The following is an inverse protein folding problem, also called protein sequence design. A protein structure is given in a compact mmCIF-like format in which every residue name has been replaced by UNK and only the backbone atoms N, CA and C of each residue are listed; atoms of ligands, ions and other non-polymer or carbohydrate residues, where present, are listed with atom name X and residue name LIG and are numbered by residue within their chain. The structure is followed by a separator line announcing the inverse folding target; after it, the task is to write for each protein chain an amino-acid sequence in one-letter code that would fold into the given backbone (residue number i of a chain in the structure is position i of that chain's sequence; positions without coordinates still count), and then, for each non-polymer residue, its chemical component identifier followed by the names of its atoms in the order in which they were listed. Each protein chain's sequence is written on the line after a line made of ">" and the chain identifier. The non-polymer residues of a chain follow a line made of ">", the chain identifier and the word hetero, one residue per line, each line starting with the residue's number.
data_IF_418750943541
#
_entry.id   IF_418750943541
#
_cell.length_a   1.000
_cell.length_b   1.000
_cell.length_c   1.000
_cell.angle_alpha   90.00
_cell.angle_beta   90.00
_cell.angle_gamma   90.00
#
_symmetry.space_group_name_H-M   'P 1'
#
loop_
_entity.id
_entity.type
_entity.pdbx_description
1 polymer ?
#
# COMPACT_ATOMS: atom_id res chain seq x y z
N UNK A 1 5.98 21.62 -26.62
CA UNK A 1 4.75 22.84 -26.38
C UNK A 1 5.03 23.93 -25.22
N UNK A 2 5.07 23.68 -24.10
CA UNK A 2 5.43 24.74 -23.14
C UNK A 2 6.00 25.71 -23.13
N UNK A 3 7.49 24.91 -23.35
CA UNK A 3 8.71 25.38 -23.65
C UNK A 3 8.88 26.46 -24.92
N UNK A 4 8.15 26.04 -25.90
CA UNK A 4 7.99 26.76 -27.22
C UNK A 4 7.23 28.10 -27.05
N UNK A 5 6.03 27.90 -26.15
CA UNK A 5 4.86 28.99 -26.01
C UNK A 5 5.83 29.86 -24.58
N UNK A 6 6.99 29.86 -24.43
CA UNK A 6 6.85 30.62 -23.59
C UNK A 6 7.00 30.68 -22.27
N UNK A 7 6.15 29.54 -21.46
CA UNK A 7 5.38 29.51 -20.29
C UNK A 7 6.29 28.14 -19.03
N UNK A 8 6.25 28.62 -18.23
CA UNK A 8 6.96 28.24 -17.10
C UNK A 8 6.31 26.94 -16.57
N UNK A 9 6.74 25.66 -15.98
CA UNK A 9 6.11 24.86 -15.65
C UNK A 9 7.09 24.63 -14.05
N UNK A 10 6.01 24.39 -12.99
CA UNK A 10 6.95 23.78 -11.63
C UNK A 10 6.20 22.93 -11.23
N UNK A 11 6.59 22.31 -10.12
CA UNK A 11 6.08 20.53 -9.86
C UNK A 11 7.05 20.62 -8.37
N UNK A 12 6.35 20.15 -7.43
CA UNK A 12 7.03 20.10 -6.26
C UNK A 12 7.56 18.29 -5.82
N UNK A 13 8.54 17.99 -6.10
CA UNK A 13 9.40 16.53 -6.16
C UNK A 13 9.29 16.50 -4.71
N UNK A 14 9.68 15.26 -4.49
CA UNK A 14 9.57 14.48 -3.17
C UNK A 14 9.16 14.86 -1.61
N UNK A 15 7.93 15.57 -1.91
CA UNK A 15 7.24 16.06 -0.77
C UNK A 15 6.19 14.89 -0.51
N UNK A 16 5.57 13.90 -1.13
CA UNK A 16 4.71 12.83 -1.23
C UNK A 16 4.92 11.54 -1.27
N UNK A 17 6.53 11.29 -1.34
CA UNK A 17 7.06 9.93 -1.11
C UNK A 17 6.35 8.87 0.48
N UNK A 18 6.77 9.78 1.44
CA UNK A 18 6.40 8.92 2.88
C UNK A 18 4.66 8.72 2.60
N UNK A 19 3.67 9.67 2.02
CA UNK A 19 2.73 9.44 2.11
C UNK A 19 2.49 8.47 0.83
N UNK A 20 3.12 7.90 -0.32
CA UNK A 20 2.60 7.45 -0.99
C UNK A 20 3.08 5.70 -0.51
N UNK A 21 4.11 6.26 0.22
CA UNK A 21 4.66 4.44 0.92
C UNK A 21 3.91 4.17 1.87
N UNK A 22 3.38 4.90 2.80
CA UNK A 22 2.40 4.47 3.95
C UNK A 22 0.97 3.66 3.23
N UNK A 23 0.91 4.61 2.16
CA UNK A 23 -0.98 3.99 1.40
C UNK A 23 -0.04 2.32 0.49
N UNK A 24 1.33 2.60 -0.10
CA UNK A 24 1.65 0.88 -0.93
C UNK A 24 1.52 -0.38 0.54
N UNK A 25 1.58 -0.07 1.28
CA UNK A 25 1.97 -0.68 2.85
C UNK A 25 0.77 -1.04 3.41
N UNK A 26 0.02 0.03 3.55
CA UNK A 26 -1.32 -0.07 3.74
C UNK A 26 -2.04 -1.22 2.85
N UNK A 27 -2.14 -0.83 1.49
CA UNK A 27 -2.82 -1.66 0.30
C UNK A 27 -2.24 -3.38 -0.08
N UNK A 28 -0.98 -3.39 0.56
CA UNK A 28 -0.54 -4.81 0.94
C UNK A 28 -0.82 -5.52 1.75
N UNK A 29 -1.01 -4.92 2.77
CA UNK A 29 -1.22 -5.44 4.21
C UNK A 29 -2.79 -5.64 3.96
N UNK A 30 -3.91 -4.88 3.32
CA UNK A 30 -5.56 -5.04 3.78
C UNK A 30 -6.01 -6.37 2.37
N UNK A 31 -5.17 -5.71 1.22
CA UNK A 31 -4.88 -7.12 0.43
C UNK A 31 -4.92 -8.80 0.94
N UNK A 32 -3.54 -8.87 1.08
CA UNK A 32 -2.99 -9.94 2.45
C UNK A 32 -3.82 -10.33 3.24
N UNK A 33 -4.30 -9.81 3.79
CA UNK A 33 -5.41 -10.18 5.46
C UNK A 33 -6.58 -9.73 4.93
N UNK A 34 -7.44 -9.45 3.98
CA UNK A 34 -8.55 -9.34 3.62
C UNK A 34 -9.61 -8.55 4.09
N UNK A 35 -8.39 -7.53 5.01
CA UNK A 35 -9.24 -6.63 6.06
C UNK A 35 -10.53 -5.93 5.60
N UNK A 36 -10.90 -5.29 3.93
CA UNK A 36 -12.03 -4.84 3.73
C UNK A 36 -13.12 -5.98 3.91
N UNK A 37 -12.84 -6.65 3.34
CA UNK A 37 -13.72 -7.61 3.46
C UNK A 37 -14.50 -8.39 4.61
N UNK A 38 -13.70 -8.28 5.15
CA UNK A 38 -13.86 -8.82 6.68
C UNK A 38 -14.62 -7.75 7.22
N UNK A 39 -14.20 -6.05 7.01
CA UNK A 39 -14.92 -4.98 7.42
C UNK A 39 -16.47 -4.76 7.75
N UNK A 40 -15.81 -4.95 5.91
CA UNK A 40 -18.09 -4.75 5.00
C UNK A 40 -19.04 -6.02 5.63
N UNK A 41 -18.10 -7.38 5.87
CA UNK A 41 -19.46 -8.05 6.08
C UNK A 41 -19.37 -7.90 7.84
N UNK A 42 -18.88 -7.54 8.61
CA UNK A 42 -18.70 -7.44 10.17
C UNK A 42 -19.93 -6.37 10.42
N UNK A 43 -20.03 -5.09 9.04
CA UNK A 43 -20.93 -4.11 8.89
C UNK A 43 -22.63 -4.84 9.05
N UNK A 44 -22.66 -5.99 8.24
CA UNK A 44 -23.86 -6.41 7.83
C UNK A 44 -24.54 -7.39 8.42
N UNK A 45 -23.86 -7.51 9.81
CA UNK A 45 -24.30 -8.09 11.16
C UNK A 45 -24.55 -9.91 10.93
N UNK A 46 -23.42 -10.22 9.88
CA UNK A 46 -23.05 -11.67 9.54
C UNK A 46 -22.45 -12.22 10.80
N UNK A 47 -22.92 -13.64 11.39
CA UNK A 47 -22.22 -14.48 12.41
C UNK A 47 -20.80 -14.99 11.38
N UNK A 48 -20.05 -14.47 11.50
CA UNK A 48 -18.87 -14.41 11.53
C UNK A 48 -18.09 -15.35 12.06
N UNK A 49 -18.33 -15.86 13.68
CA UNK A 49 -17.64 -16.95 14.36
C UNK A 49 -18.20 -18.55 13.93
N UNK A 50 -19.16 -18.54 12.96
CA UNK A 50 -19.52 -20.02 12.70
C UNK A 50 -18.35 -20.64 11.84
N UNK A 51 -17.49 -19.76 11.01
CA UNK A 51 -16.50 -20.07 10.08
C UNK A 51 -14.79 -19.29 10.66
N UNK A 52 -14.06 -20.33 11.71
CA UNK A 52 -12.58 -19.05 11.81
C UNK A 52 -11.83 -18.70 10.59
N UNK A 53 -12.13 -19.63 9.67
CA UNK A 53 -11.00 -19.86 8.60
C UNK A 53 -11.84 -18.79 7.21
N UNK A 54 -12.86 -18.37 7.62
CA UNK A 54 -13.53 -17.47 6.17
C UNK A 54 -12.54 -16.23 5.83
N UNK A 55 -11.44 -15.89 6.81
CA UNK A 55 -10.92 -14.44 6.13
C UNK A 55 -8.99 -14.85 6.95
N UNK A 56 -9.05 -16.51 6.56
CA UNK A 56 -7.65 -16.43 6.67
C UNK A 56 -6.69 -16.23 5.30
N UNK A 57 -6.05 -15.09 5.45
CA UNK A 57 -5.51 -14.18 4.38
C UNK A 57 -3.83 -14.85 4.28
N UNK A 58 -3.29 -14.41 3.53
CA UNK A 58 -1.94 -14.73 3.10
C UNK A 58 -0.73 -13.86 4.20
N UNK A 59 0.13 -14.85 4.75
CA UNK A 59 1.47 -14.00 5.63
C UNK A 59 2.03 -13.57 4.61
N UNK A 60 2.43 -11.89 4.75
CA UNK A 60 3.35 -10.92 3.93
C UNK A 60 5.21 -10.88 4.92
N UNK A 61 5.17 -11.66 6.23
CA UNK A 61 6.56 -11.37 6.73
C UNK A 61 6.90 -13.11 6.43
N UNK A 62 7.96 -13.13 6.15
CA UNK A 62 9.05 -13.97 5.33
C UNK A 62 8.46 -13.99 3.90
N UNK A 63 7.94 -13.20 3.15
CA UNK A 63 7.43 -13.21 1.98
C UNK A 63 8.35 -12.80 1.28
N UNK A 64 8.63 -12.53 -0.29
CA UNK A 64 9.50 -11.58 -0.65
C UNK A 64 8.71 -10.70 -1.94
N UNK A 65 9.03 -9.61 -1.57
CA UNK A 65 7.93 -8.33 -1.77
C UNK A 65 9.05 -7.72 -3.30
N UNK A 66 8.41 -7.66 -4.25
CA UNK A 66 9.07 -6.82 -5.41
C UNK A 66 8.76 -5.67 -5.53
N UNK A 67 9.39 -4.78 -5.31
CA UNK A 67 9.08 -3.53 -5.87
C UNK A 67 9.79 -3.48 -7.00
N UNK A 68 8.90 -2.82 -8.37
CA UNK A 68 9.61 -2.23 -9.89
C UNK A 68 9.46 -0.77 -10.06
N UNK A 69 11.03 -0.16 -9.75
CA UNK A 69 11.08 0.75 -10.05
C UNK A 69 11.18 1.69 -8.97
N UNK A 70 12.52 1.82 -8.36
CA UNK A 70 13.24 2.42 -7.88
C UNK A 70 13.64 3.93 -7.29
N UNK A 71 12.49 4.48 -7.94
CA UNK A 71 12.41 6.05 -7.82
C UNK A 71 12.45 6.18 -6.36
N UNK A 72 11.95 7.86 -5.91
CA UNK A 72 11.79 8.36 -4.40
C UNK A 72 10.77 7.51 -3.78
N UNK A 73 9.71 7.16 -4.18
CA UNK A 73 8.81 6.69 -3.45
C UNK A 73 9.03 4.86 -3.62
N UNK A 74 9.40 4.38 -4.62
CA UNK A 74 10.34 2.90 -4.27
C UNK A 74 11.16 2.58 -3.47
N UNK A 75 12.37 3.47 -3.15
CA UNK A 75 13.14 4.08 -2.42
C UNK A 75 12.45 4.29 -1.04
N UNK A 76 11.44 4.90 -0.46
CA UNK A 76 10.60 4.93 0.46
C UNK A 76 10.20 3.84 1.39
N UNK A 77 9.04 2.75 0.19
CA UNK A 77 8.69 1.85 0.59
C UNK A 77 9.98 0.81 0.72
N UNK A 78 10.88 0.64 0.30
CA UNK A 78 11.93 -0.08 0.86
C UNK A 78 12.38 -0.04 1.97
N UNK A 79 12.83 1.42 2.41
CA UNK A 79 13.20 1.46 4.05
C UNK A 79 12.23 1.42 4.65
N UNK A 80 11.03 1.81 4.77
CA UNK A 80 9.64 1.23 5.64
C UNK A 80 9.60 -0.13 5.84
N UNK A 81 9.81 -0.85 4.55
CA UNK A 81 9.55 -2.41 4.83
C UNK A 81 10.59 -3.21 5.47
N UNK A 82 11.86 -2.66 5.49
CA UNK A 82 12.80 -2.36 6.33
C UNK A 82 13.46 -2.81 7.54
N UNK A 83 12.80 -1.77 7.70
CA UNK A 83 12.44 -1.00 9.28
C UNK A 83 11.13 -2.19 10.28
N UNK A 84 10.62 -2.95 9.26
CA UNK A 84 9.76 -3.44 10.22
C UNK A 84 10.13 -5.09 10.49
N UNK A 85 11.54 -5.73 10.37
CA UNK A 85 12.29 -6.22 10.40
C UNK A 85 13.13 -6.46 12.15
#
# INVERSE_FOLDING_TARGET
>A
MLKELGIRASYLPDVQSDACADAAIALLLAVSRRIVEAAVQYKDNVDIISEPSRFVGREVTGSTIGIFGLGSIGIQVLNELRDLE
#
